data_IF_237657574723
#
_entry.id   IF_237657574723
#
_cell.length_a   1.000
_cell.length_b   1.000
_cell.length_c   1.000
_cell.angle_alpha   90.00
_cell.angle_beta   90.00
_cell.angle_gamma   90.00
#
_symmetry.space_group_name_H-M   'P 1'
#
loop_
_entity.id
_entity.type
_entity.pdbx_description
1 polymer ?
#
# COMPACT_ATOMS: atom_id res chain seq x y z
N UNK A 1 0.27 -15.43 13.80
CA UNK A 1 -0.29 -16.59 15.15
C UNK A 1 -2.22 -15.37 15.49
N UNK A 2 -1.51 -14.18 15.88
CA UNK A 2 -3.27 -13.24 16.34
C UNK A 2 -4.31 -13.55 15.53
N UNK A 3 -4.27 -13.92 14.31
CA UNK A 3 -5.45 -14.52 13.00
C UNK A 3 -5.88 -15.14 13.41
N UNK A 4 -5.26 -16.04 14.20
CA UNK A 4 -6.15 -17.99 14.35
C UNK A 4 -5.78 -18.11 15.74
N UNK A 5 -5.74 -17.07 16.85
CA UNK A 5 -5.81 -17.16 18.14
C UNK A 5 -7.20 -17.18 18.91
N UNK A 6 -7.66 -18.63 19.31
CA UNK A 6 -8.84 -19.00 19.84
C UNK A 6 -9.78 -19.44 18.79
N UNK A 7 -9.71 -20.06 17.46
CA UNK A 7 -10.36 -21.02 16.31
C UNK A 7 -10.69 -21.76 17.30
N UNK A 8 -10.25 -22.47 17.91
CA UNK A 8 -10.86 -23.57 18.39
C UNK A 8 -11.59 -23.42 19.94
N UNK A 9 -12.28 -22.03 19.94
CA UNK A 9 -13.06 -21.58 21.08
C UNK A 9 -14.63 -21.35 20.56
N UNK A 10 -14.92 -21.99 19.12
CA UNK A 10 -16.30 -21.64 19.12
C UNK A 10 -16.25 -20.06 18.64
N UNK A 11 -15.41 -19.45 18.05
CA UNK A 11 -15.27 -18.05 17.72
C UNK A 11 -16.05 -17.42 16.84
N UNK A 12 -16.31 -18.49 15.64
CA UNK A 12 -16.26 -18.41 14.03
C UNK A 12 -16.79 -19.83 13.72
N UNK A 13 -18.04 -19.40 12.71
CA UNK A 13 -18.51 -20.75 12.12
C UNK A 13 -17.54 -21.65 11.07
N UNK A 14 -17.71 -22.73 11.37
CA UNK A 14 -17.31 -23.93 10.17
C UNK A 14 -17.96 -24.79 9.32
N UNK A 15 -17.93 -24.56 8.12
CA UNK A 15 -18.47 -25.11 6.74
C UNK A 15 -17.96 -25.74 6.65
N UNK A 16 -18.18 -27.29 5.21
CA UNK A 16 -17.71 -28.19 4.78
C UNK A 16 -16.99 -27.15 3.78
N UNK A 17 -15.10 -27.91 3.45
CA UNK A 17 -14.74 -27.79 2.37
C UNK A 17 -15.26 -27.95 1.29
N UNK A 18 -14.79 -27.67 0.61
CA UNK A 18 -14.60 -28.31 -1.23
C UNK A 18 -15.75 -29.31 -1.44
N UNK A 19 -14.68 -30.69 -1.27
CA UNK A 19 -14.97 -31.77 -0.95
C UNK A 19 -15.74 -32.10 -0.37
N UNK A 20 -16.00 -31.61 0.52
CA UNK A 20 -17.42 -32.23 1.74
C UNK A 20 -15.89 -33.12 3.16
N UNK A 21 -14.75 -32.79 3.36
CA UNK A 21 -13.88 -34.33 3.99
C UNK A 21 -13.63 -33.74 4.94
N UNK A 22 -13.51 -32.20 4.95
CA UNK A 22 -13.10 -31.38 6.40
C UNK A 22 -14.03 -30.07 6.51
N UNK A 23 -14.02 -29.59 7.54
CA UNK A 23 -14.85 -28.10 7.90
C UNK A 23 -13.47 -27.54 7.79
N UNK A 24 -13.49 -26.17 7.20
CA UNK A 24 -13.35 -25.25 7.44
C UNK A 24 -13.54 -23.51 8.03
N UNK A 25 -13.11 -22.84 8.59
CA UNK A 25 -13.75 -21.47 9.57
C UNK A 25 -14.12 -20.91 7.82
N UNK A 26 -15.64 -19.94 8.39
CA UNK A 26 -16.24 -18.95 7.33
C UNK A 26 -14.96 -17.66 7.24
N UNK A 27 -14.82 -17.61 8.35
CA UNK A 27 -13.96 -16.20 8.70
C UNK A 27 -12.69 -16.66 9.53
N UNK A 28 -11.73 -16.01 9.71
CA UNK A 28 -10.63 -16.00 10.78
C UNK A 28 -11.46 -15.00 11.94
N UNK A 29 -10.61 -15.78 13.35
CA UNK A 29 -10.93 -15.02 15.11
C UNK A 29 -9.85 -13.60 14.81
N UNK A 30 -9.51 -12.78 13.57
CA UNK A 30 -8.82 -12.09 14.27
C UNK A 30 -8.70 -11.04 15.43
N UNK A 31 -8.06 -11.06 16.13
CA UNK A 31 -7.87 -9.99 17.66
C UNK A 31 -7.69 -8.79 17.20
N UNK A 32 -7.47 -7.98 15.93
CA UNK A 32 -7.26 -7.07 15.37
C UNK A 32 -8.18 -6.90 14.06
N UNK A 33 -7.64 -5.46 13.83
CA UNK A 33 -9.43 -4.98 12.75
C UNK A 33 -8.24 -5.39 11.41
N UNK A 34 -8.08 -6.83 11.09
CA UNK A 34 -7.30 -6.82 9.66
C UNK A 34 -7.56 -6.91 8.65
N UNK A 35 -9.05 -6.32 8.21
CA UNK A 35 -9.73 -5.87 7.05
C UNK A 35 -8.95 -4.78 6.44
N UNK A 36 -8.60 -3.58 7.24
CA UNK A 36 -8.37 -2.02 7.14
C UNK A 36 -6.95 -2.30 7.02
N UNK A 37 -6.22 -3.28 8.46
CA UNK A 37 -4.89 -3.37 8.46
C UNK A 37 -3.95 -3.75 7.47
N UNK A 38 -4.66 -4.83 6.99
CA UNK A 38 -3.96 -5.32 6.00
C UNK A 38 -4.33 -5.22 4.77
N UNK A 39 -5.73 -4.63 4.23
CA UNK A 39 -6.17 -4.77 3.09
C UNK A 39 -6.71 -6.12 2.67
N UNK A 40 -7.19 -5.51 1.91
CA UNK A 40 -7.89 -7.09 0.61
C UNK A 40 -7.79 -6.94 -0.33
N UNK A 41 -7.88 -7.63 -1.49
CA UNK A 41 -8.31 -7.45 -2.82
C UNK A 41 -8.83 -8.88 -3.65
N UNK A 42 -10.01 -8.95 -4.02
CA UNK A 42 -10.68 -9.77 -4.63
C UNK A 42 -11.36 -9.21 -5.95
N UNK A 43 -11.82 -10.35 -6.65
CA UNK A 43 -12.19 -10.31 -7.69
C UNK A 43 -13.51 -11.60 -7.80
N UNK A 44 -14.88 -10.88 -7.75
CA UNK A 44 -15.92 -11.67 -7.99
C UNK A 44 -16.75 -11.76 -9.29
N UNK A 45 -17.70 -12.17 -9.49
CA UNK A 45 -18.93 -12.00 -11.03
C UNK A 45 -19.45 -10.48 -10.66
N UNK A 46 -19.33 -9.40 -11.52
CA UNK A 46 -20.01 -8.48 -11.46
C UNK A 46 -19.48 -7.33 -10.76
N UNK A 47 -18.40 -7.70 -9.41
CA UNK A 47 -18.00 -6.69 -8.39
C UNK A 47 -16.44 -7.24 -8.20
N UNK A 48 -15.66 -6.17 -7.61
CA UNK A 48 -14.58 -6.07 -7.50
C UNK A 48 -13.70 -5.30 -6.25
N UNK A 49 -13.15 -6.17 -5.26
CA UNK A 49 -12.72 -4.69 -4.24
C UNK A 49 -11.49 -4.45 -3.75
N UNK A 50 -11.01 -3.56 -3.76
CA UNK A 50 -9.54 -3.49 -3.10
C UNK A 50 -8.99 -2.34 -2.44
N UNK A 51 -8.75 -2.64 -1.05
CA UNK A 51 -8.55 -2.04 0.24
C UNK A 51 -7.41 -1.89 0.35
N UNK A 52 -6.91 -0.80 0.49
CA UNK A 52 -5.83 -0.95 1.07
C UNK A 52 -5.18 -0.86 2.32
N UNK A 53 -3.64 -1.84 2.40
CA UNK A 53 -3.10 -1.50 4.33
C UNK A 53 -3.00 -0.10 4.57
N UNK A 54 -3.64 -0.11 6.32
CA UNK A 54 -3.69 1.27 6.91
C UNK A 54 -2.60 0.48 8.37
N UNK A 55 -2.40 1.95 8.81
CA UNK A 55 -1.77 1.97 10.56
C UNK A 55 -1.99 1.28 10.87
N UNK A 56 -2.05 0.37 12.11
CA UNK A 56 -2.81 -0.41 13.24
C UNK A 56 -2.86 0.68 14.25
N UNK A 57 -2.16 1.36 14.56
CA UNK A 57 -2.39 2.41 15.62
C UNK A 57 -3.30 3.49 15.46
N UNK A 58 -3.55 4.03 14.05
CA UNK A 58 -4.80 5.01 13.86
C UNK A 58 -5.62 3.96 13.63
N UNK A 59 -5.77 2.86 12.97
CA UNK A 59 -7.24 2.00 13.07
C UNK A 59 -7.72 1.77 14.23
N UNK A 60 -6.83 1.16 15.23
CA UNK A 60 -6.98 1.13 16.83
C UNK A 60 -8.28 2.43 17.17
N UNK A 61 -7.19 3.52 17.06
CA UNK A 61 -7.73 4.92 17.78
C UNK A 61 -9.09 5.01 17.12
N UNK A 62 -9.40 5.08 16.29
CA UNK A 62 -10.79 4.94 15.21
C UNK A 62 -11.44 4.19 15.78
N UNK A 63 -11.45 2.76 15.93
CA UNK A 63 -12.20 2.17 16.89
C UNK A 63 -12.50 2.59 18.46
N UNK A 64 -11.52 2.86 19.13
CA UNK A 64 -11.61 3.50 20.22
C UNK A 64 -12.57 5.00 20.47
N UNK A 65 -12.39 6.01 19.08
CA UNK A 65 -13.16 6.77 19.00
C UNK A 65 -14.33 6.68 18.91
N UNK A 66 -15.16 5.53 18.17
CA UNK A 66 -16.29 5.33 17.68
C UNK A 66 -17.16 4.66 18.75
N UNK A 67 -16.49 3.83 19.84
CA UNK A 67 -16.33 3.21 20.96
C UNK A 67 -16.90 4.31 22.10
N UNK A 68 -16.20 5.17 22.26
CA UNK A 68 -16.26 6.62 23.08
C UNK A 68 -17.57 7.37 22.58
N UNK A 69 -17.94 7.90 21.47
CA UNK A 69 -18.73 8.79 20.96
C UNK A 69 -20.04 7.25 21.42
N UNK A 70 -20.01 6.45 21.21
CA UNK A 70 -21.18 5.90 21.29
C UNK A 70 -21.81 5.90 22.33
N UNK A 71 -20.73 5.62 23.79
CA UNK A 71 -20.87 5.03 25.05
C UNK A 71 -21.26 6.26 25.77
N UNK A 72 -20.24 7.35 25.65
CA UNK A 72 -20.30 8.69 26.30
C UNK A 72 -21.25 9.56 25.73
N UNK A 73 -21.67 9.99 24.75
CA UNK A 73 -21.91 10.75 24.17
C UNK A 73 -23.44 10.17 23.38
N UNK A 74 -23.40 9.13 23.03
CA UNK A 74 -24.50 7.73 22.36
C UNK A 74 -25.10 8.72 21.34
N UNK A 75 -23.99 8.74 20.28
CA UNK A 75 -24.14 9.15 19.16
C UNK A 75 -23.33 7.90 18.29
N UNK A 76 -23.53 8.39 17.06
CA UNK A 76 -22.43 7.59 15.75
C UNK A 76 -21.08 8.74 15.45
N UNK A 77 -19.94 8.43 15.13
CA UNK A 77 -19.58 8.94 14.82
C UNK A 77 -18.70 9.47 13.20
N UNK A 78 -18.74 10.33 13.19
CA UNK A 78 -18.92 11.19 11.41
C UNK A 78 -18.19 10.71 10.57
N UNK A 79 -17.60 10.27 9.47
CA UNK A 79 -16.40 10.33 8.80
C UNK A 79 -15.31 10.70 8.71
N UNK A 80 -15.69 12.09 8.70
CA UNK A 80 -14.78 13.59 9.43
C UNK A 80 -14.15 13.09 10.37
N UNK A 81 -14.30 12.84 11.43
CA UNK A 81 -13.66 12.72 12.70
C UNK A 81 -13.53 11.49 12.43
N UNK A 82 -13.26 10.33 11.97
CA UNK A 82 -12.62 8.86 11.13
C UNK A 82 -11.21 9.53 10.70
N UNK A 83 -11.89 10.54 9.57
CA UNK A 83 -10.33 10.89 8.56
C UNK A 83 -9.43 12.19 9.39
N UNK A 84 -10.15 12.31 10.91
CA UNK A 84 -8.69 13.22 11.26
C UNK A 84 -7.69 11.95 11.88
N UNK A 85 -8.22 10.96 12.39
CA UNK A 85 -7.35 9.83 12.75
C UNK A 85 -6.56 9.24 11.53
N UNK A 86 -7.37 8.17 10.78
CA UNK A 86 -6.82 7.65 9.81
C UNK A 86 -6.52 8.74 8.55
N UNK A 87 -5.49 8.98 8.55
CA UNK A 87 -4.66 10.37 7.49
C UNK A 87 -5.22 9.45 5.75
N UNK A 88 -4.52 8.59 5.83
CA UNK A 88 -4.51 7.39 4.47
C UNK A 88 -4.20 6.77 4.79
N UNK A 89 -4.03 5.27 3.20
CA UNK A 89 -3.56 4.16 3.55
C UNK A 89 -2.08 4.36 4.19
N UNK A 90 -1.46 3.19 4.71
CA UNK A 90 -0.43 3.07 5.68
C UNK A 90 0.75 1.79 4.63
N UNK A 91 1.14 2.36 3.46
CA UNK A 91 1.87 0.81 2.70
C UNK A 91 2.97 0.30 3.20
N UNK A 92 3.06 -1.41 3.43
CA UNK A 92 4.43 -1.39 4.06
C UNK A 92 5.71 -1.40 3.15
N UNK A 93 5.50 -1.18 1.95
CA UNK A 93 6.61 -0.79 1.18
C UNK A 93 6.85 0.61 1.31
N UNK A 94 6.36 1.51 2.02
CA UNK A 94 6.48 3.29 1.99
C UNK A 94 5.77 4.07 0.54
N UNK A 95 6.74 4.87 -0.02
CA UNK A 95 6.45 5.46 -1.07
C UNK A 95 5.39 6.77 -0.56
N UNK A 96 4.91 7.60 -1.11
CA UNK A 96 4.72 9.22 -1.33
C UNK A 96 3.04 9.20 -1.90
N UNK A 97 1.77 9.04 -1.41
CA UNK A 97 0.50 9.27 -1.81
C UNK A 97 0.16 10.79 -2.09
N UNK A 98 -0.27 10.84 -3.57
CA UNK A 98 -0.13 12.70 -4.42
C UNK A 98 -1.61 12.80 -3.76
N UNK A 99 -1.87 13.80 -2.85
CA UNK A 99 -3.15 14.51 -2.91
C UNK A 99 -3.78 13.25 -1.50
N UNK A 100 -4.63 14.64 -1.56
CA UNK A 100 -5.58 13.87 -0.08
C UNK A 100 -7.27 13.69 -0.76
N UNK A 101 -7.64 14.03 -1.63
CA UNK A 101 -8.78 14.63 -2.37
C UNK A 101 -9.37 13.22 -3.04
N UNK A 102 -8.53 12.58 -3.68
CA UNK A 102 -8.37 11.24 -4.02
C UNK A 102 -9.06 9.96 -2.74
N UNK A 103 -8.05 10.41 -1.37
CA UNK A 103 -8.09 9.18 -0.37
C UNK A 103 -9.52 10.17 0.20
N UNK A 104 -10.13 10.62 0.60
CA UNK A 104 -11.51 11.61 0.59
C UNK A 104 -12.21 11.23 0.38
N UNK A 105 -12.46 11.12 -0.93
CA UNK A 105 -13.57 10.27 -2.19
C UNK A 105 -13.39 9.24 -2.04
N UNK A 106 -12.11 8.10 -1.83
CA UNK A 106 -12.52 7.11 -1.36
C UNK A 106 -13.00 6.64 0.15
N UNK A 107 -13.03 6.98 0.89
CA UNK A 107 -13.41 6.73 2.28
C UNK A 107 -15.18 7.30 2.35
N UNK A 108 -15.28 8.05 1.68
CA UNK A 108 -16.53 8.88 1.77
C UNK A 108 -17.12 8.24 0.63
N UNK A 109 -16.94 7.49 -0.19
CA UNK A 109 -18.06 6.47 -1.53
C UNK A 109 -17.59 5.40 -1.55
N UNK A 110 -16.77 4.35 -0.87
CA UNK A 110 -16.25 3.33 -1.31
C UNK A 110 -15.30 3.66 -2.43
N UNK A 111 -15.29 4.09 -3.61
CA UNK A 111 -14.29 4.68 -4.50
C UNK A 111 -13.42 6.01 -5.12
N UNK A 112 -12.17 5.07 -5.23
CA UNK A 112 -11.26 6.74 -5.36
C UNK A 112 -10.21 5.69 -6.27
N UNK A 113 -9.28 6.84 -7.15
CA UNK A 113 -8.29 6.63 -7.39
C UNK A 113 -6.93 7.40 -6.71
N UNK A 114 -6.09 6.30 -5.80
CA UNK A 114 -4.85 6.93 -4.99
C UNK A 114 -3.77 6.39 -5.67
N UNK A 115 -3.32 7.86 -6.01
CA UNK A 115 -2.32 7.66 -6.95
C UNK A 115 -0.36 8.26 -5.47
N UNK A 116 0.07 7.23 -6.48
CA UNK A 116 1.79 6.63 -5.40
C UNK A 116 2.79 6.71 -5.85
N UNK A 117 3.44 7.52 -5.45
CA UNK A 117 5.15 7.83 -6.03
C UNK A 117 6.09 7.28 -5.26
N UNK A 118 6.86 6.61 -6.05
CA UNK A 118 8.35 6.35 -5.71
C UNK A 118 9.17 7.39 -4.55
N UNK A 119 9.70 7.02 -3.74
CA UNK A 119 10.64 8.01 -3.18
C UNK A 119 11.87 7.89 -3.70
N UNK A 120 12.30 9.00 -4.47
CA UNK A 120 13.78 9.11 -5.12
C UNK A 120 14.56 10.41 -4.73
N UNK A 121 15.70 9.93 -4.55
CA UNK A 121 16.49 10.78 -4.60
C UNK A 121 17.69 10.92 -5.90
N UNK A 122 18.03 12.63 -5.88
CA UNK A 122 19.24 13.05 -6.93
C UNK A 122 20.37 13.26 -6.10
N UNK A 123 21.38 12.42 -6.42
CA UNK A 123 23.02 12.68 -6.31
C UNK A 123 23.70 13.27 -7.30
N UNK A 124 24.56 14.09 -7.14
CA UNK A 124 25.35 14.25 -8.22
C UNK A 124 26.97 13.46 -7.92
N UNK A 125 27.06 13.11 -8.66
CA UNK A 125 28.31 12.24 -9.27
C UNK A 125 29.84 13.47 -9.25
N UNK A 126 31.44 12.91 -8.57
CA UNK A 126 32.10 13.68 -8.88
C UNK A 126 33.27 14.05 -10.36
N UNK A 127 31.99 13.06 -11.21
CA UNK A 127 32.19 12.99 -12.65
C UNK A 127 31.36 14.25 -13.19
N UNK A 128 30.50 15.17 -12.95
CA UNK A 128 29.61 15.62 -12.77
C UNK A 128 28.19 14.90 -13.55
N UNK A 129 28.06 13.89 -13.58
CA UNK A 129 26.48 13.04 -13.99
C UNK A 129 25.91 13.49 -12.93
N UNK A 130 24.80 12.92 -13.11
CA UNK A 130 23.62 12.46 -11.57
C UNK A 130 23.28 11.48 -11.80
N UNK A 131 23.04 10.83 -10.64
CA UNK A 131 22.25 9.49 -10.79
C UNK A 131 20.74 9.64 -9.30
N UNK A 132 19.61 9.24 -10.32
CA UNK A 132 18.54 9.07 -9.09
C UNK A 132 18.06 7.82 -8.55
N UNK A 133 18.31 7.59 -6.88
CA UNK A 133 18.33 6.33 -6.24
C UNK A 133 16.75 6.72 -5.83
N UNK A 134 16.41 5.35 -5.92
CA UNK A 134 15.03 5.04 -5.97
C UNK A 134 15.03 4.03 -4.39
N UNK A 135 14.61 4.83 -3.67
CA UNK A 135 14.34 3.47 -2.13
C UNK A 135 13.09 2.88 -1.82
N UNK A 136 12.35 3.89 -2.21
CA UNK A 136 10.51 3.23 -1.83
C UNK A 136 10.01 3.07 -3.51
N UNK A 137 9.12 2.15 -3.20
CA UNK A 137 8.31 1.71 -4.48
C UNK A 137 7.00 1.46 -4.03
N UNK A 138 5.99 1.67 -4.63
CA UNK A 138 4.45 1.98 -4.79
C UNK A 138 4.24 0.29 -4.24
N UNK A 139 3.15 0.23 -3.41
CA UNK A 139 2.37 -0.92 -3.32
C UNK A 139 2.37 -1.82 -4.05
N UNK A 140 2.47 -2.88 -4.19
CA UNK A 140 1.91 -4.12 -4.85
C UNK A 140 2.98 -4.06 -6.84
N UNK A 141 3.96 -3.02 -6.67
CA UNK A 141 4.47 -2.89 -8.30
C UNK A 141 6.05 -3.95 -7.81
N UNK A 142 5.84 -4.41 -9.02
CA UNK A 142 6.93 -5.55 -9.21
C UNK A 142 7.86 -4.70 -9.76
N UNK A 143 9.25 -4.57 -8.92
CA UNK A 143 10.28 -4.12 -8.87
C UNK A 143 11.45 -4.45 -10.11
N UNK A 144 11.30 -5.82 -10.51
CA UNK A 144 11.93 -6.13 -11.71
C UNK A 144 11.29 -5.99 -13.20
N UNK A 145 9.67 -6.16 -12.90
CA UNK A 145 8.86 -5.65 -14.49
C UNK A 145 9.18 -4.18 -14.71
N UNK A 146 9.62 -3.47 -13.05
CA UNK A 146 9.15 -1.87 -13.24
C UNK A 146 10.73 -1.68 -13.69
N UNK A 147 11.95 -2.47 -13.76
CA UNK A 147 13.71 -2.09 -14.07
C UNK A 147 13.62 -2.22 -15.77
N UNK A 148 13.08 -3.37 -16.23
CA UNK A 148 12.49 -3.82 -17.52
C UNK A 148 11.88 -2.69 -17.91
N UNK A 149 11.03 -2.57 -17.85
CA UNK A 149 9.77 -1.27 -18.46
C UNK A 149 10.53 -0.15 -19.20
N UNK A 150 11.77 0.36 -17.55
CA UNK A 150 12.20 1.66 -18.22
C UNK A 150 13.36 1.33 -18.64
N UNK A 151 14.24 0.06 -18.78
CA UNK A 151 14.80 -0.29 -19.80
C UNK A 151 14.58 -0.23 -21.38
N UNK A 152 13.29 -1.00 -21.40
CA UNK A 152 12.62 -0.93 -22.89
C UNK A 152 12.50 0.72 -23.43
N UNK A 153 11.65 1.63 -22.39
CA UNK A 153 11.66 2.93 -22.42
C UNK A 153 12.67 3.55 -23.02
N UNK A 154 13.73 3.33 -22.39
CA UNK A 154 15.25 4.03 -23.02
C UNK A 154 15.67 3.14 -24.15
N UNK A 155 15.65 2.13 -24.79
CA UNK A 155 15.70 1.21 -25.74
C UNK A 155 14.75 1.82 -27.32
N UNK A 156 13.82 2.01 -26.82
CA UNK A 156 12.35 2.32 -27.86
C UNK A 156 12.44 4.21 -28.32
N UNK A 157 13.86 4.95 -27.15
CA UNK A 157 13.63 6.66 -27.12
C UNK A 157 12.59 6.93 -26.81
N UNK A 158 11.98 6.08 -25.93
CA UNK A 158 10.45 7.01 -25.34
C UNK A 158 11.33 8.20 -24.28
N UNK A 159 12.72 7.19 -23.71
CA UNK A 159 12.93 8.51 -22.43
C UNK A 159 14.62 8.59 -23.12
N UNK A 160 14.33 10.01 -22.86
CA UNK A 160 16.40 10.05 -23.01
C UNK A 160 17.26 10.54 -22.12
N UNK A 161 18.54 10.44 -22.29
CA UNK A 161 19.34 11.04 -21.03
C UNK A 161 19.92 9.71 -19.88
N UNK A 162 19.18 8.61 -19.95
CA UNK A 162 19.47 7.41 -19.22
C UNK A 162 20.73 6.72 -19.83
N UNK A 163 21.46 6.88 -18.70
CA UNK A 163 22.94 6.09 -19.67
C UNK A 163 22.95 4.75 -18.95
N UNK A 164 22.79 4.31 -17.64
CA UNK A 164 22.89 3.23 -17.16
C UNK A 164 21.68 2.88 -16.20
N UNK A 165 21.10 1.54 -15.51
CA UNK A 165 20.27 0.84 -14.79
C UNK A 165 20.20 -0.24 -14.01
N UNK A 166 20.49 -0.05 -12.85
CA UNK A 166 21.10 -1.02 -11.86
C UNK A 166 19.90 -1.10 -10.63
N UNK A 167 19.85 -2.34 -10.60
CA UNK A 167 19.09 -2.75 -9.44
C UNK A 167 20.25 -3.24 -8.42
N UNK A 168 20.31 -1.82 -7.39
CA UNK A 168 21.40 -2.43 -6.30
C UNK A 168 21.06 -2.78 -5.09
N UNK A 169 19.87 -3.25 -4.85
CA UNK A 169 18.98 -3.52 -3.57
C UNK A 169 19.78 -5.26 -3.03
N UNK A 170 19.64 -5.07 -1.38
CA UNK A 170 20.17 -5.79 -0.88
C UNK A 170 19.44 -6.08 0.56
N UNK A 171 19.79 -6.28 1.61
CA UNK A 171 18.76 -6.55 3.00
C UNK A 171 18.58 -5.26 3.45
N UNK A 172 19.25 -4.23 3.51
CA UNK A 172 19.10 -2.97 3.94
C UNK A 172 18.06 -2.20 2.81
N UNK A 173 17.83 -2.43 1.99
CA UNK A 173 16.21 -2.68 1.10
C UNK A 173 16.39 -2.29 -0.26
N UNK A 174 15.12 -1.30 -0.64
CA UNK A 174 15.09 -1.36 -2.22
C UNK A 174 16.13 -0.44 -2.02
N UNK A 175 16.78 -0.49 -3.37
CA UNK A 175 18.03 0.66 -3.91
C UNK A 175 18.04 0.61 -5.92
N UNK A 176 16.93 0.93 -6.57
CA UNK A 176 17.52 1.43 -8.11
C UNK A 176 18.12 2.64 -8.19
N UNK A 177 18.90 2.42 -9.28
CA UNK A 177 20.09 3.45 -9.10
C UNK A 177 20.08 3.62 -10.72
N UNK A 178 19.27 4.56 -11.24
CA UNK A 178 19.19 5.34 -13.00
C UNK A 178 20.79 6.32 -12.74
N UNK A 179 21.45 5.85 -13.76
CA UNK A 179 22.76 7.20 -13.93
C UNK A 179 21.86 8.33 -15.40
N UNK A 180 21.87 9.36 -14.94
CA UNK A 180 21.60 10.41 -16.17
C UNK A 180 22.73 10.68 -16.87
N UNK A 181 22.52 11.39 -18.18
CA UNK A 181 24.01 12.24 -18.99
C UNK A 181 23.72 13.24 -18.23
N UNK A 182 25.37 14.04 -18.18
CA UNK A 182 25.64 15.43 -17.65
C UNK A 182 24.61 16.53 -18.62
N UNK A 183 24.11 16.15 -19.39
CA UNK A 183 23.32 17.34 -20.26
C UNK A 183 22.01 17.14 -20.28
N UNK A 184 21.25 16.11 -19.51
CA UNK A 184 19.75 15.82 -19.40
C UNK A 184 19.68 16.02 -17.33
N UNK A 185 18.66 17.12 -17.58
CA UNK A 185 17.79 17.17 -16.19
C UNK A 185 17.45 16.28 -15.69
N UNK A 186 17.82 15.76 -14.46
CA UNK A 186 17.43 14.49 -13.36
C UNK A 186 15.89 14.83 -12.65
N UNK A 187 15.59 16.26 -12.58
CA UNK A 187 14.56 16.38 -12.33
C UNK A 187 13.35 16.40 -12.86
N UNK A 188 13.41 16.27 -14.32
CA UNK A 188 12.30 15.84 -15.42
C UNK A 188 12.83 14.35 -15.75
#
# INVERSE_FOLDING_TARGET
MEMVADINKDTVEFTPNFDETEKEPSVLPSRYPNLLVNGTSGIAVGMATNIPPHNLTETINAIVKIIDNKVEENRDTTIEEIMEIIKGPDFPTGATILGRKDVEQAYRTGRGKIKTRAVSEIETMDNGKSRIIVTELPYMVNKAKLVEKIASLVKEKKVDGITDLRDESDQEGTRVVIEVRRDANANV
#
